data_IF_874921223554
#
_entry.id   IF_874921223554
#
_cell.length_a   1.000
_cell.length_b   1.000
_cell.length_c   1.000
_cell.angle_alpha   90.00
_cell.angle_beta   90.00
_cell.angle_gamma   90.00
#
_symmetry.space_group_name_H-M   'P 1'
#
loop_
_entity.id
_entity.type
_entity.pdbx_description
1 polymer ?
#
# COMPACT_ATOMS: atom_id res chain seq x y z
N UNK A 1 -6.53 22.10 -3.09
CA UNK A 1 -6.87 21.72 -4.64
C UNK A 1 -6.03 20.90 -5.08
N UNK A 2 -4.93 21.12 -5.17
CA UNK A 2 -4.07 20.34 -6.34
C UNK A 2 -3.47 19.27 -6.07
N UNK A 3 -3.61 18.89 -4.16
CA UNK A 3 -2.79 17.82 -4.00
C UNK A 3 -3.88 16.69 -4.44
N UNK A 4 -4.88 16.91 -4.36
CA UNK A 4 -6.01 15.77 -4.52
C UNK A 4 -5.10 15.02 -6.07
N UNK A 5 -5.42 15.49 -6.82
CA UNK A 5 -5.02 14.73 -8.28
C UNK A 5 -3.56 14.22 -8.60
N UNK A 6 -3.00 14.30 -7.28
CA UNK A 6 -1.04 14.11 -7.15
C UNK A 6 -1.57 12.64 -6.21
N UNK A 7 -1.85 12.83 -5.14
CA UNK A 7 -2.41 11.31 -4.42
C UNK A 7 -3.50 10.06 -5.36
N UNK A 8 -4.40 10.85 -5.80
CA UNK A 8 -5.75 10.10 -6.87
C UNK A 8 -4.42 9.51 -7.74
N UNK A 9 -3.78 10.20 -8.36
CA UNK A 9 -3.03 9.53 -9.55
C UNK A 9 -1.88 8.35 -9.07
N UNK A 10 -1.09 8.60 -7.66
CA UNK A 10 -0.28 7.63 -7.24
C UNK A 10 -1.07 6.41 -6.89
N UNK A 11 -2.16 6.50 -6.15
CA UNK A 11 -3.00 5.35 -6.04
C UNK A 11 -3.76 4.76 -6.78
N UNK A 12 -4.54 5.88 -7.80
CA UNK A 12 -4.74 4.77 -9.31
C UNK A 12 -3.92 4.01 -9.98
N UNK A 13 -2.72 4.69 -10.26
CA UNK A 13 -1.82 4.05 -11.04
C UNK A 13 -1.14 2.78 -10.22
N UNK A 14 -1.04 2.85 -8.82
CA UNK A 14 -0.68 1.81 -7.99
C UNK A 14 -1.65 0.80 -8.21
N UNK A 15 -2.96 0.78 -8.16
CA UNK A 15 -4.08 0.14 -8.10
C UNK A 15 -3.61 -0.98 -9.73
N UNK A 16 -3.71 -0.23 -10.34
CA UNK A 16 -3.78 -0.46 -12.01
C UNK A 16 -2.51 -1.59 -12.20
N UNK A 17 -1.13 -1.10 -11.65
CA UNK A 17 -0.02 -1.65 -11.89
C UNK A 17 -0.02 -3.01 -10.89
N UNK A 18 -0.78 -3.24 -10.06
CA UNK A 18 -0.89 -4.38 -8.78
C UNK A 18 -1.66 -5.40 -9.69
N UNK A 19 -2.52 -5.21 -10.39
CA UNK A 19 -3.11 -6.25 -11.14
C UNK A 19 -2.61 -6.68 -12.29
N UNK A 20 -3.33 -7.76 -12.86
CA UNK A 20 -3.09 -8.30 -14.29
C UNK A 20 -2.70 -7.19 -15.41
N UNK A 21 -3.54 -6.08 -15.69
CA UNK A 21 -3.56 -5.01 -16.56
C UNK A 21 -2.15 -4.53 -16.52
N UNK A 22 -1.51 -4.44 -15.65
CA UNK A 22 -0.25 -4.16 -14.98
C UNK A 22 1.25 -4.69 -15.85
N UNK A 23 0.48 -5.90 -16.50
CA UNK A 23 1.61 -6.63 -17.33
C UNK A 23 1.50 -5.75 -18.73
N UNK A 24 0.25 -5.75 -19.31
CA UNK A 24 0.06 -5.03 -20.51
C UNK A 24 0.45 -3.91 -20.42
N UNK A 25 0.61 -2.82 -19.48
CA UNK A 25 0.99 -1.72 -19.38
C UNK A 25 2.63 -1.44 -19.03
N UNK A 26 2.67 -2.40 -18.30
CA UNK A 26 4.37 -2.44 -18.66
C UNK A 26 5.18 -2.91 -19.92
N UNK A 27 3.88 -3.82 -20.26
CA UNK A 27 4.63 -4.16 -21.68
C UNK A 27 4.77 -2.92 -23.25
N UNK A 28 3.45 -2.03 -22.66
CA UNK A 28 3.27 -1.02 -23.18
C UNK A 28 4.34 0.31 -23.30
N UNK A 29 4.46 -0.16 -21.87
CA UNK A 29 5.67 1.46 -21.52
C UNK A 29 7.36 1.10 -21.80
N UNK A 30 7.62 -0.68 -22.12
CA UNK A 30 8.93 -0.39 -22.88
C UNK A 30 9.17 -1.30 -21.61
N UNK A 31 8.49 -2.23 -20.82
CA UNK A 31 9.34 -2.80 -19.32
C UNK A 31 10.99 -3.68 -19.77
N UNK A 32 10.67 -3.75 -21.08
CA UNK A 32 12.14 -4.44 -21.22
C UNK A 32 13.11 -3.89 -21.46
N UNK A 33 12.95 -2.51 -21.45
CA UNK A 33 14.24 -1.40 -21.41
C UNK A 33 14.78 -1.03 -19.80
N UNK A 34 16.19 -1.50 -19.72
CA UNK A 34 17.27 -1.71 -18.50
C UNK A 34 16.66 -0.34 -17.38
N UNK A 35 16.03 0.68 -17.96
CA UNK A 35 15.33 1.83 -17.14
C UNK A 35 13.78 1.12 -16.09
N UNK A 36 13.40 0.67 -16.87
CA UNK A 36 11.81 0.34 -16.07
C UNK A 36 12.44 -1.93 -16.45
N UNK A 37 13.26 -2.38 -15.94
CA UNK A 37 13.54 -3.28 -15.19
C UNK A 37 12.63 -3.80 -14.41
N UNK A 38 12.03 -2.99 -12.87
CA UNK A 38 11.72 -2.86 -12.11
C UNK A 38 9.98 -3.35 -12.17
N UNK A 39 9.64 -3.00 -13.07
CA UNK A 39 7.90 -3.49 -14.09
C UNK A 39 7.72 -5.07 -15.10
N UNK A 40 9.23 -5.32 -15.33
CA UNK A 40 8.96 -6.79 -16.00
C UNK A 40 9.16 -7.78 -14.93
N UNK A 41 9.14 -7.74 -13.24
CA UNK A 41 8.98 -9.11 -12.51
C UNK A 41 7.70 -8.82 -12.10
N UNK A 42 6.81 -9.80 -11.98
CA UNK A 42 5.56 -9.93 -11.36
C UNK A 42 5.92 -9.17 -9.98
N UNK A 43 6.94 -9.67 -9.28
CA UNK A 43 6.58 -9.51 -7.49
C UNK A 43 7.02 -8.06 -7.65
N UNK A 44 8.36 -7.97 -8.23
CA UNK A 44 8.69 -6.24 -7.88
C UNK A 44 7.50 -5.36 -8.47
N UNK A 45 6.97 -5.53 -9.34
CA UNK A 45 5.99 -4.46 -10.36
C UNK A 45 5.09 -4.61 -8.71
N UNK A 46 4.14 -5.76 -8.27
CA UNK A 46 3.41 -5.17 -7.35
C UNK A 46 3.47 -4.56 -6.01
N UNK A 47 4.87 -4.73 -5.59
CA UNK A 47 5.37 -4.89 -4.74
C UNK A 47 5.39 -3.33 -4.68
N UNK A 48 6.39 -2.83 -6.11
CA UNK A 48 6.06 -1.57 -6.43
C UNK A 48 4.76 -0.58 -6.46
N UNK A 49 4.19 -1.00 -6.91
CA UNK A 49 2.92 -0.34 -7.13
C UNK A 49 2.27 -0.35 -5.80
N UNK A 50 2.06 -1.12 -4.98
CA UNK A 50 1.93 -0.77 -3.26
C UNK A 50 2.60 0.35 -2.90
N UNK A 51 3.58 0.30 -3.42
CA UNK A 51 4.41 1.41 -2.50
C UNK A 51 3.44 3.15 -2.98
N UNK A 52 2.87 2.88 -4.50
CA UNK A 52 2.74 4.22 -4.59
C UNK A 52 1.15 4.13 -4.48
N UNK A 53 0.64 2.95 -3.72
CA UNK A 53 -0.73 3.41 -2.74
C UNK A 53 -0.42 3.79 -1.84
N UNK A 54 0.35 3.20 -1.06
CA UNK A 54 0.76 3.25 0.31
C UNK A 54 1.38 5.08 0.38
N UNK A 55 2.27 5.40 -0.72
CA UNK A 55 2.70 6.87 -0.68
C UNK A 55 1.11 8.03 -0.93
N UNK A 56 0.52 6.94 -1.69
CA UNK A 56 -0.60 8.20 -2.05
C UNK A 56 -1.49 7.82 -0.98
N UNK A 57 -1.96 7.20 -0.47
CA UNK A 57 -2.62 7.25 0.79
C UNK A 57 -2.21 7.54 2.22
N UNK A 58 -0.51 7.82 2.56
CA UNK A 58 -0.21 8.63 3.56
C UNK A 58 -0.23 10.04 3.11
N UNK A 59 -0.26 10.46 1.57
CA UNK A 59 -0.35 11.85 1.45
C UNK A 59 -1.81 12.66 1.77
N UNK A 60 -2.75 11.70 0.96
CA UNK A 60 -4.29 12.04 1.45
C UNK A 60 -4.46 12.13 2.76
N UNK A 61 -3.82 11.15 3.98
CA UNK A 61 -3.97 11.07 5.28
C UNK A 61 -3.51 12.70 5.80
N UNK A 62 -2.30 12.73 5.00
CA UNK A 62 -1.56 14.30 5.85
C UNK A 62 -2.68 15.19 5.44
N UNK A 63 -3.39 15.16 4.13
CA UNK A 63 -4.36 16.46 3.52
C UNK A 63 -5.18 16.33 4.77
N UNK A 64 -6.05 15.15 4.76
CA UNK A 64 -7.08 15.54 5.54
C UNK A 64 -6.81 15.73 7.13
N UNK A 65 -5.89 15.42 7.90
CA UNK A 65 -5.14 15.67 8.93
C UNK A 65 -5.19 17.11 8.79
N UNK A 66 -4.36 17.90 7.99
CA UNK A 66 -3.89 19.32 8.14
C UNK A 66 -5.31 19.85 7.83
N UNK A 67 -6.73 19.19 6.82
CA UNK A 67 -7.82 19.69 7.09
C UNK A 67 -8.54 19.99 7.97
N UNK A 68 -8.47 18.95 8.81
CA UNK A 68 -8.86 18.73 10.36
C UNK A 68 -8.97 19.80 11.47
N UNK A 69 -7.09 20.03 11.53
CA UNK A 69 -6.98 21.09 12.07
C UNK A 69 -6.75 22.65 11.81
N UNK A 70 -6.99 22.96 10.50
CA UNK A 70 -7.36 23.99 9.72
C UNK A 70 -8.45 24.23 10.31
N UNK A 71 -9.68 23.60 9.98
CA UNK A 71 -11.30 23.54 10.50
C UNK A 71 -10.79 23.94 12.17
N UNK A 72 -10.29 23.59 13.29
CA UNK A 72 -10.38 24.09 14.48
C UNK A 72 -9.52 24.96 14.52
N UNK A 73 -8.63 26.27 13.71
CA UNK A 73 -8.14 26.92 14.21
C UNK A 73 -9.06 27.98 13.64
N UNK A 74 -9.87 27.96 12.23
CA UNK A 74 -10.26 28.90 11.88
C UNK A 74 -12.10 28.89 11.94
N UNK A 75 -12.29 28.44 12.97
CA UNK A 75 -13.99 28.47 13.88
C UNK A 75 -14.87 28.20 12.51
N UNK A 76 -14.66 26.69 12.02
CA UNK A 76 -15.09 25.79 11.03
C UNK A 76 -15.08 26.65 9.31
N UNK A 77 -14.43 27.84 9.42
CA UNK A 77 -14.25 28.33 8.36
C UNK A 77 -12.81 27.29 7.56
N UNK A 78 -13.00 26.48 6.46
CA UNK A 78 -11.83 25.79 5.75
C UNK A 78 -11.94 26.58 4.38
N UNK A 79 -10.95 26.70 4.04
CA UNK A 79 -10.31 26.62 2.23
C UNK A 79 -10.57 25.66 1.68
N UNK A 80 -10.39 24.35 2.07
CA UNK A 80 -11.03 22.87 1.70
C UNK A 80 -12.34 22.80 1.04
N UNK A 81 -13.00 23.63 0.44
CA UNK A 81 -14.26 23.11 -0.51
C UNK A 81 -13.83 22.52 -1.87
N UNK A 82 -14.47 21.47 -1.67
CA UNK A 82 -14.72 20.56 -2.68
C UNK A 82 -15.94 20.11 -1.85
N UNK A 83 -16.76 21.16 -2.44
CA UNK A 83 -18.41 20.80 -2.51
C UNK A 83 -19.17 20.62 -3.56
N UNK A 84 -18.83 19.01 -3.90
CA UNK A 84 -19.26 18.26 -5.16
C UNK A 84 -20.25 17.44 -5.24
N UNK A 85 -21.16 17.78 -5.91
CA UNK A 85 -21.95 16.62 -6.26
C UNK A 85 -21.64 15.85 -7.53
N UNK A 86 -20.91 14.33 -7.29
CA UNK A 86 -20.67 13.51 -8.20
C UNK A 86 -21.91 12.45 -8.03
N UNK A 87 -22.97 11.76 -9.08
CA UNK A 87 -23.64 11.15 -8.93
C UNK A 87 -24.65 11.17 -7.94
N UNK A 88 -24.94 12.27 -7.56
CA UNK A 88 -25.88 12.46 -6.68
C UNK A 88 -25.16 12.12 -5.17
N UNK A 89 -24.38 11.61 -4.49
CA UNK A 89 -23.41 11.86 -3.50
C UNK A 89 -22.43 13.41 -3.45
N UNK A 90 -22.92 13.77 -2.08
CA UNK A 90 -22.63 14.88 -2.20
C UNK A 90 -21.07 14.99 -1.58
N UNK A 91 -20.10 15.00 -2.15
CA UNK A 91 -18.77 15.57 -1.44
C UNK A 91 -18.51 17.08 -0.64
N UNK A 92 -18.30 16.97 0.19
CA UNK A 92 -18.03 17.95 1.12
C UNK A 92 -17.26 17.88 2.55
N UNK A 93 -16.05 17.93 2.58
CA UNK A 93 -14.87 17.50 3.20
C UNK A 93 -14.74 18.45 4.30
N UNK A 94 -15.31 19.71 4.38
CA UNK A 94 -15.23 20.96 5.42
C UNK A 94 -16.91 20.31 6.68
N UNK A 95 -17.61 19.92 6.39
CA UNK A 95 -19.16 19.63 6.30
C UNK A 95 -18.56 17.93 7.14
N UNK A 96 -17.80 17.51 6.68
CA UNK A 96 -17.53 16.04 7.29
C UNK A 96 -16.12 16.16 8.26
N UNK A 97 -15.28 17.17 8.27
CA UNK A 97 -14.57 17.17 9.25
C UNK A 97 -14.99 17.66 10.42
N UNK A 98 -16.07 18.69 10.46
CA UNK A 98 -16.76 19.41 11.57
C UNK A 98 -17.68 18.12 12.39
N UNK A 99 -18.27 17.16 11.76
CA UNK A 99 -19.18 16.57 11.97
C UNK A 99 -18.08 14.91 12.62
N UNK A 100 -16.40 15.25 12.11
CA UNK A 100 -15.41 14.45 12.75
C UNK A 100 -15.06 14.44 14.10
N UNK A 101 -14.96 15.82 13.96
CA UNK A 101 -14.18 16.02 15.27
C UNK A 101 -15.02 15.20 16.50
N UNK A 102 -16.52 15.47 16.49
CA UNK A 102 -16.70 14.87 17.79
C UNK A 102 -17.31 13.13 17.97
N UNK A 103 -16.48 12.67 16.68
CA UNK A 103 -16.25 11.30 16.26
C UNK A 103 -14.86 10.92 16.29
N UNK A 104 -13.82 11.64 17.07
CA UNK A 104 -12.52 10.75 17.09
C UNK A 104 -12.02 9.87 17.99
N UNK A 105 -11.48 9.20 17.29
CA UNK A 105 -10.82 7.62 18.40
C UNK A 105 -10.11 8.23 19.40
N UNK A 106 -11.12 7.96 20.59
CA UNK A 106 -9.76 8.37 21.59
C UNK A 106 -9.58 9.93 21.99
N UNK A 107 -9.99 10.61 21.35
CA UNK A 107 -9.20 12.05 20.98
C UNK A 107 -8.43 12.00 19.94
N UNK A 108 -7.91 10.99 18.81
CA UNK A 108 -6.79 10.87 17.81
C UNK A 108 -7.67 11.19 16.77
N UNK A 109 -7.37 12.24 15.78
CA UNK A 109 -8.14 12.57 14.82
C UNK A 109 -7.79 11.29 13.88
N UNK A 110 -8.70 11.10 12.63
CA UNK A 110 -8.54 9.99 12.17
C UNK A 110 -7.58 10.21 10.59
N UNK A 111 -7.23 11.05 10.57
CA UNK A 111 -6.48 11.56 9.29
C UNK A 111 -4.88 10.93 10.10
N UNK A 112 -4.40 11.57 11.39
CA UNK A 112 -3.43 10.63 12.46
C UNK A 112 -3.12 8.71 11.57
N UNK A 113 -4.55 8.46 12.51
CA UNK A 113 -4.32 7.07 12.38
C UNK A 113 -4.60 6.71 11.05
N UNK A 114 -4.60 7.45 9.74
CA UNK A 114 -4.29 6.81 8.66
C UNK A 114 -2.73 6.98 8.17
N UNK A 115 -2.38 8.27 8.70
CA UNK A 115 -0.48 8.27 7.94
C UNK A 115 0.05 7.53 9.20
N UNK A 116 -0.30 7.25 10.39
CA UNK A 116 0.75 5.74 11.27
C UNK A 116 0.53 4.32 10.11
N UNK A 117 -0.70 4.10 9.93
CA UNK A 117 -1.00 2.91 9.11
C UNK A 117 -0.59 3.28 7.78
N UNK A 118 -0.37 4.01 6.88
CA UNK A 118 0.45 4.11 5.78
C UNK A 118 1.97 3.59 6.02
N UNK A 119 2.02 3.95 7.32
CA UNK A 119 3.64 4.45 7.51
C UNK A 119 3.75 2.93 7.61
N UNK A 120 3.37 2.10 8.55
CA UNK A 120 3.74 1.02 9.28
C UNK A 120 3.64 -0.21 8.09
N UNK A 121 2.16 0.17 6.95
CA UNK A 121 2.34 -1.48 6.11
C UNK A 121 3.46 -0.62 5.02
N UNK A 122 3.27 0.45 4.59
CA UNK A 122 4.84 0.97 4.03
C UNK A 122 6.01 0.88 4.28
N UNK A 123 6.58 1.01 5.60
CA UNK A 123 7.44 -0.20 5.56
C UNK A 123 7.44 -1.62 5.75
N UNK A 124 6.21 -2.39 5.95
CA UNK A 124 6.36 -3.69 5.56
C UNK A 124 7.03 -4.28 3.80
N UNK A 125 6.15 -3.45 3.23
CA UNK A 125 5.90 -3.75 1.77
C UNK A 125 7.39 -3.10 1.58
N UNK A 126 8.40 -2.36 2.22
CA UNK A 126 9.22 -1.90 1.80
C UNK A 126 10.44 -2.86 1.73
N UNK A 127 10.57 -3.55 3.11
CA UNK A 127 11.07 -4.38 3.80
C UNK A 127 11.14 -5.79 3.28
N UNK A 128 9.95 -6.31 2.64
CA UNK A 128 9.65 -7.22 1.83
C UNK A 128 10.27 -7.15 0.30
N UNK A 129 10.30 -6.28 -0.09
CA UNK A 129 11.01 -5.52 -1.55
C UNK A 129 12.35 -5.64 -1.30
N UNK A 130 13.16 -5.12 -0.09
CA UNK A 130 14.33 -5.47 -0.12
C UNK A 130 15.30 -6.46 -0.25
N UNK A 131 14.46 -7.53 0.89
CA UNK A 131 15.11 -8.58 1.33
C UNK A 131 13.85 -9.62 0.79
N UNK A 132 13.45 -9.86 -0.24
CA UNK A 132 12.54 -11.18 -1.02
C UNK A 132 12.72 -12.43 -0.35
N UNK A 133 14.12 -12.66 0.17
CA UNK A 133 13.82 -14.28 0.33
C UNK A 133 14.30 -14.45 2.10
N UNK A 134 13.65 -13.49 2.61
CA UNK A 134 14.09 -13.61 4.42
C UNK A 134 13.01 -14.37 4.67
N UNK A 135 13.50 -14.68 6.05
CA UNK A 135 12.59 -15.46 6.32
C UNK A 135 10.99 -14.93 6.83
N UNK A 136 11.39 -13.78 7.63
CA UNK A 136 10.21 -12.69 7.80
C UNK A 136 9.06 -11.81 6.74
N UNK A 137 9.36 -12.61 5.74
CA UNK A 137 8.52 -11.86 4.37
C UNK A 137 6.99 -12.64 5.00
N UNK A 138 7.38 -13.97 5.43
CA UNK A 138 5.42 -14.96 5.23
C UNK A 138 4.95 -13.95 6.46
N UNK A 139 5.90 -13.43 7.77
CA UNK A 139 5.21 -12.66 8.15
C UNK A 139 4.66 -11.40 8.02
N UNK A 140 5.05 -10.67 7.34
CA UNK A 140 4.96 -9.43 6.88
C UNK A 140 3.71 -9.14 5.84
N UNK A 141 4.23 -10.26 5.15
CA UNK A 141 2.72 -10.72 4.12
C UNK A 141 1.35 -10.81 4.73
N UNK A 142 1.50 -11.31 6.28
CA UNK A 142 -0.16 -11.85 6.81
C UNK A 142 -0.25 -10.88 8.00
N UNK A 143 1.10 -10.30 8.50
CA UNK A 143 0.56 -8.78 9.13
C UNK A 143 0.18 -7.89 7.91
N UNK A 144 0.51 -7.56 6.65
CA UNK A 144 -0.25 -6.95 6.16
C UNK A 144 -1.47 -7.28 5.45
N UNK A 145 -1.84 -8.04 5.37
CA UNK A 145 -3.16 -9.06 5.19
C UNK A 145 -4.16 -8.48 6.40
N UNK A 146 -4.00 -8.92 7.82
CA UNK A 146 -4.18 -8.24 8.78
C UNK A 146 -4.42 -6.98 9.00
N UNK A 147 -3.22 -6.32 8.79
CA UNK A 147 -3.83 -4.53 9.24
C UNK A 147 -4.80 -4.35 8.12
N UNK A 148 -4.48 -4.42 6.82
CA UNK A 148 -5.28 -3.70 6.00
C UNK A 148 -6.82 -4.48 6.35
N UNK A 149 -7.02 -5.86 6.62
CA UNK A 149 -8.09 -5.84 6.58
C UNK A 149 -8.76 -5.89 8.34
N UNK A 150 -8.33 -5.32 8.95
CA UNK A 150 -8.81 -4.11 9.87
C UNK A 150 -9.27 -2.92 9.29
N UNK A 151 -8.11 -1.97 9.23
CA UNK A 151 -8.23 -1.11 8.26
C UNK A 151 -9.37 -0.80 7.58
N UNK A 152 -9.77 -2.50 6.48
CA UNK A 152 -11.23 -2.05 5.82
C UNK A 152 -12.26 -2.07 6.97
N UNK A 153 -12.50 -3.00 7.65
CA UNK A 153 -13.24 -2.74 8.86
C UNK A 153 -13.32 -1.41 9.19
N UNK A 154 -12.78 -0.93 9.58
CA UNK A 154 -12.59 0.68 10.27
C UNK A 154 -12.94 1.33 8.97
N UNK A 155 -12.24 1.62 7.92
CA UNK A 155 -13.48 2.18 6.97
C UNK A 155 -14.33 1.77 6.71
N UNK A 156 -15.28 0.40 6.51
CA UNK A 156 -16.43 0.66 6.59
C UNK A 156 -17.79 1.05 7.69
N UNK A 157 -17.00 0.82 8.97
CA UNK A 157 -17.38 1.74 10.22
C UNK A 157 -17.48 3.58 9.61
N UNK A 158 -16.80 3.86 8.81
CA UNK A 158 -16.71 5.44 8.79
C UNK A 158 -17.47 5.85 7.76
N UNK A 159 -17.80 4.73 6.60
CA UNK A 159 -18.31 4.79 5.67
C UNK A 159 -20.17 4.87 6.42
N UNK A 160 -20.21 4.23 7.12
CA UNK A 160 -21.46 3.77 7.77
C UNK A 160 -21.93 5.37 8.65
N UNK A 161 -20.64 5.89 9.59
CA UNK A 161 -20.81 7.12 9.86
C UNK A 161 -21.40 8.30 8.94
N UNK A 162 -20.56 8.33 7.45
CA UNK A 162 -20.73 9.18 6.58
C UNK A 162 -22.28 9.13 6.13
N UNK A 163 -22.85 8.11 5.81
CA UNK A 163 -23.63 7.32 5.01
C UNK A 163 -25.08 8.15 6.31
N UNK A 164 -25.37 7.41 7.26
CA UNK A 164 -26.15 7.54 8.02
C UNK A 164 -26.54 8.72 9.26
N UNK A 165 -25.19 8.99 10.08
CA UNK A 165 -25.01 10.08 11.06
C UNK A 165 -24.66 11.23 10.33
N UNK A 166 -24.03 11.27 9.34
CA UNK A 166 -23.60 12.81 8.41
C UNK A 166 -24.87 12.74 7.66
N UNK A 167 -25.76 12.28 7.09
CA UNK A 167 -26.93 12.48 5.86
C UNK A 167 -26.43 12.30 4.90
N UNK A 168 -25.38 11.09 4.23
CA UNK A 168 -24.84 10.80 3.19
C UNK A 168 -23.71 12.05 2.73
N UNK A 169 -22.86 12.86 4.06
CA UNK A 169 -22.15 14.01 3.43
C UNK A 169 -20.83 12.86 3.35
N UNK A 170 -19.61 13.17 2.40
CA UNK A 170 -18.72 12.25 2.24
C UNK A 170 -17.40 13.32 1.69
N UNK A 171 -16.36 12.80 2.59
CA UNK A 171 -14.93 13.57 2.17
C UNK A 171 -14.14 12.60 0.89
N UNK A 172 -13.70 13.86 0.24
CA UNK A 172 -13.23 12.76 -1.30
C UNK A 172 -11.96 12.39 -1.01
N UNK A 173 -10.84 13.00 0.19
CA UNK A 173 -9.63 12.27 0.56
C UNK A 173 -10.42 11.15 1.22
N UNK A 174 -11.08 11.33 2.34
CA UNK A 174 -11.49 9.83 2.98
C UNK A 174 -11.86 9.02 2.27
N UNK A 175 -12.50 8.78 1.25
CA UNK A 175 -13.57 8.28 -0.08
C UNK A 175 -11.94 7.28 -0.78
N UNK A 176 -10.87 8.18 -1.17
CA UNK A 176 -9.52 7.95 -1.68
C UNK A 176 -8.65 6.91 -0.70
N UNK A 177 -8.82 7.36 0.20
CA UNK A 177 -8.10 6.32 1.74
C UNK A 177 -8.45 5.39 1.65
N UNK A 178 -10.09 5.20 1.85
CA UNK A 178 -11.07 3.82 1.94
C UNK A 178 -10.57 2.77 1.19
N UNK A 179 -10.75 3.41 -0.16
CA UNK A 179 -10.28 2.82 -1.50
C UNK A 179 -9.15 2.24 -1.72
N UNK A 180 -8.12 2.55 -1.09
CA UNK A 180 -6.28 2.19 -1.22
C UNK A 180 -6.32 1.14 0.21
N UNK A 181 -7.03 1.15 0.76
CA UNK A 181 -7.02 0.06 2.28
C UNK A 181 -7.65 -0.88 1.63
N UNK A 182 -9.12 -1.30 0.56
CA UNK A 182 -9.17 -2.09 0.04
C UNK A 182 -8.30 -3.01 -1.24
N UNK A 183 -7.46 -2.01 -1.51
CA UNK A 183 -6.64 -2.26 -2.97
C UNK A 183 -4.96 -2.59 -2.22
N UNK A 184 -4.98 -2.79 -0.91
CA UNK A 184 -3.93 -2.92 -0.20
C UNK A 184 -3.78 -4.37 0.11
N UNK A 185 -5.09 -4.22 0.77
CA UNK A 185 -5.56 -5.75 0.83
C UNK A 185 -5.81 -6.94 -0.18
N UNK A 186 -6.09 -6.44 -1.41
CA UNK A 186 -6.24 -7.14 -2.32
C UNK A 186 -5.16 -7.24 -3.08
N UNK A 187 -4.09 -6.40 -2.74
CA UNK A 187 -2.87 -6.55 -3.62
C UNK A 187 -1.71 -7.66 -2.21
N UNK A 188 -2.04 -7.37 -1.17
CA UNK A 188 -1.35 -8.60 -0.02
C UNK A 188 -1.76 -9.37 -0.04
N UNK A 189 -3.30 -10.04 -0.31
CA UNK A 189 -3.73 -11.35 -0.16
C UNK A 189 -2.88 -12.19 -1.82
N UNK A 190 -3.02 -11.03 -2.89
CA UNK A 190 -2.23 -11.69 -4.37
C UNK A 190 -1.05 -11.90 -3.67
N UNK A 191 -0.37 -11.11 -3.14
CA UNK A 191 1.41 -11.42 -3.52
C UNK A 191 1.26 -12.87 -2.05
N UNK A 192 0.62 -13.17 -1.02
CA UNK A 192 0.54 -14.17 -0.03
C UNK A 192 0.50 -15.68 -1.21
N UNK A 193 -0.80 -14.99 -2.17
CA UNK A 193 -0.75 -16.24 -3.04
C UNK A 193 0.00 -16.87 -3.65
N UNK A 194 0.55 -15.98 -4.47
CA UNK A 194 1.68 -16.32 -5.27
C UNK A 194 3.14 -16.77 -4.67
N UNK A 195 2.97 -16.68 -3.55
CA UNK A 195 4.11 -17.18 -2.11
C UNK A 195 3.77 -18.39 -1.89
N UNK A 196 2.42 -18.40 -1.48
CA UNK A 196 1.77 -19.96 -1.50
C UNK A 196 1.96 -21.10 -2.52
N UNK A 197 1.95 -20.46 -3.91
CA UNK A 197 1.72 -21.15 -5.69
C UNK A 197 2.80 -21.90 -5.94
N UNK A 198 4.36 -20.63 -5.25
CA UNK A 198 5.84 -21.22 -5.38
C UNK A 198 6.25 -20.54 -6.50
N UNK A 199 5.61 -19.09 -7.02
CA UNK A 199 5.93 -18.35 -8.17
C UNK A 199 6.42 -17.05 -7.75
N UNK A 200 6.83 -17.38 -5.97
CA UNK A 200 7.45 -16.21 -5.51
C UNK A 200 9.10 -15.64 -5.85
N UNK A 201 9.61 -16.69 -6.37
CA UNK A 201 11.46 -16.37 -6.78
C UNK A 201 11.67 -16.00 -8.23
N UNK A 202 12.04 -15.02 -8.64
CA UNK A 202 12.55 -15.04 -10.11
C UNK A 202 13.44 -15.73 -10.86
N UNK A 203 12.89 -16.67 -11.79
CA UNK A 203 14.20 -17.55 -11.93
C UNK A 203 14.82 -17.02 -13.08
N UNK A 204 15.21 -15.66 -12.81
CA UNK A 204 16.45 -14.91 -13.17
C UNK A 204 17.72 -15.16 -12.80
N UNK A 205 17.95 -15.72 -11.49
CA UNK A 205 18.50 -16.54 -10.87
C UNK A 205 19.48 -17.91 -11.53
N UNK A 206 18.42 -18.79 -11.96
CA UNK A 206 18.45 -19.64 -11.92
C UNK A 206 19.74 -19.43 -14.09
N UNK A 207 19.49 -18.37 -14.82
CA UNK A 207 20.28 -18.31 -15.67
C UNK A 207 21.58 -17.50 -15.80
N UNK A 208 22.18 -17.28 -14.48
CA UNK A 208 23.27 -16.76 -14.24
C UNK A 208 24.11 -17.79 -14.11
N UNK A 209 25.10 -18.53 -15.04
CA UNK A 209 25.97 -19.23 -14.91
C UNK A 209 27.37 -18.93 -14.06
N UNK A 210 27.04 -18.18 -13.21
CA UNK A 210 27.97 -17.98 -11.98
C UNK A 210 27.47 -18.24 -10.91
N UNK A 211 25.89 -18.68 -10.90
CA UNK A 211 25.38 -19.00 -9.58
C UNK A 211 25.54 -20.43 -9.34
N UNK A 212 24.99 -21.09 -10.32
CA UNK A 212 25.68 -22.58 -10.58
C UNK A 212 27.16 -22.99 -9.76
N UNK A 213 27.83 -21.81 -10.40
CA UNK A 213 29.56 -22.08 -10.54
C UNK A 213 29.64 -21.71 -8.65
N UNK A 214 29.19 -20.84 -8.06
CA UNK A 214 29.06 -20.57 -6.72
C UNK A 214 28.44 -21.54 -5.70
N UNK A 215 27.23 -21.78 -6.50
CA UNK A 215 26.53 -23.11 -5.30
C UNK A 215 27.73 -24.71 -5.60
N UNK A 216 27.99 -24.62 -6.55
CA UNK A 216 29.31 -26.10 -6.97
C UNK A 216 30.20 -25.83 -5.81
N UNK A 217 30.67 -24.49 -5.79
CA UNK A 217 31.98 -24.38 -4.54
C UNK A 217 31.29 -24.35 -3.66
N UNK A 218 30.38 -23.66 -2.72
CA UNK A 218 29.43 -23.99 -1.53
C UNK A 218 29.61 -25.05 -0.88
N UNK A 219 29.53 -26.07 -1.69
CA UNK A 219 29.08 -27.63 -1.41
C UNK A 219 30.05 -28.42 -1.11
N UNK A 220 31.46 -27.97 -1.00
CA UNK A 220 32.55 -28.01 -0.43
C UNK A 220 32.74 -28.83 0.60
N UNK A 221 31.98 -29.48 1.44
CA UNK A 221 32.35 -29.82 2.60
C UNK A 221 33.29 -31.12 2.72
N UNK A 222 34.42 -30.71 2.95
CA UNK A 222 35.47 -31.96 3.47
C UNK A 222 35.60 -32.47 4.70
N UNK A 223 35.02 -33.45 5.19
CA UNK A 223 35.11 -33.74 6.39
C UNK A 223 36.28 -34.31 7.01
N UNK A 224 36.91 -34.14 7.93
CA UNK A 224 38.40 -34.35 8.52
C UNK A 224 38.46 -35.53 8.50
N UNK A 225 39.41 -36.47 7.34
CA UNK A 225 40.29 -37.85 7.72
C UNK A 225 40.65 -37.85 9.20
N UNK A 226 40.29 -38.33 10.04
CA UNK A 226 41.18 -38.80 11.53
C UNK A 226 41.98 -39.66 11.20
N UNK A 227 42.99 -39.16 11.09
CA UNK A 227 44.08 -39.68 10.86
C UNK A 227 44.63 -40.77 12.24
N UNK A 228 43.83 -42.51 11.82
CA UNK A 228 44.13 -43.18 13.46
C UNK A 228 46.01 -43.43 13.53
N UNK A 229 46.66 -42.78 14.43
CA UNK A 229 47.80 -43.16 15.01
C UNK A 229 47.87 -43.89 15.82
N UNK A 230 47.96 -45.00 16.40
CA UNK A 230 48.66 -46.19 17.06
C UNK A 230 48.00 -46.07 18.25
#
# INVERSE_FOLDING_TARGET
MEWIFIYSALIFCGALLSTNLGETIANALGASEEKLSWMSNVRTRKLGAMQLMLLGGFIASIDLFWIQNKYMEYSGITAASTAMDIFGLNFDTTTFVGDLENNNFFGIPWGFGGMLFFIIVGWFTLSIKAEPTASWVDLFLKLGILSSGFGGIVSLYLVYIQTFVMDGVYSLEAAIIQLTIFSLLLAFTSLQRMKNEGIWVDNKLDSDPLYEKRKRRSSGYIAPTVDSEE
#
